data_IF_899235001003
#
_entry.id   IF_899235001003
#
_cell.length_a   1.000
_cell.length_b   1.000
_cell.length_c   1.000
_cell.angle_alpha   90.00
_cell.angle_beta   90.00
_cell.angle_gamma   90.00
#
_symmetry.space_group_name_H-M   'P 1'
#
loop_
_entity.id
_entity.type
_entity.pdbx_description
1 polymer ?
#
# COMPACT_ATOMS: atom_id res chain seq x y z
N UNK A 1 -15.52 -19.39 -31.45
CA UNK A 1 -14.88 -18.23 -31.50
C UNK A 1 -15.41 -16.99 -29.83
N UNK A 2 -17.01 -17.13 -29.98
CA UNK A 2 -17.13 -16.21 -28.66
C UNK A 2 -16.74 -17.15 -27.32
N UNK A 3 -16.78 -18.36 -27.35
CA UNK A 3 -16.27 -19.35 -25.96
C UNK A 3 -14.66 -18.68 -26.04
N UNK A 4 -13.48 -18.64 -27.20
CA UNK A 4 -12.44 -18.17 -26.87
C UNK A 4 -12.31 -16.67 -26.54
N UNK A 5 -12.97 -16.03 -26.78
CA UNK A 5 -13.04 -14.76 -26.18
C UNK A 5 -13.55 -14.42 -24.73
N UNK A 6 -14.29 -15.68 -24.49
CA UNK A 6 -14.74 -15.12 -22.72
C UNK A 6 -13.80 -16.08 -22.09
N UNK A 7 -13.21 -16.94 -22.59
CA UNK A 7 -11.79 -17.65 -21.98
C UNK A 7 -10.65 -16.71 -21.77
N UNK A 8 -10.33 -15.69 -22.60
CA UNK A 8 -9.76 -15.03 -22.45
C UNK A 8 -9.51 -14.24 -21.66
N UNK A 9 -10.79 -13.50 -21.48
CA UNK A 9 -10.83 -12.49 -20.81
C UNK A 9 -11.40 -12.86 -19.51
N UNK A 10 -11.52 -13.94 -18.91
CA UNK A 10 -11.70 -14.68 -17.76
C UNK A 10 -9.98 -15.44 -17.83
N UNK A 11 -9.55 -15.44 -18.33
CA UNK A 11 -7.70 -15.64 -18.08
C UNK A 11 -7.28 -14.23 -17.67
N UNK A 12 -7.78 -13.40 -17.75
CA UNK A 12 -7.38 -11.89 -17.10
C UNK A 12 -7.05 -10.87 -17.97
N UNK A 13 -7.14 -10.94 -19.79
CA UNK A 13 -7.41 -10.01 -20.54
C UNK A 13 -7.99 -8.85 -20.49
N UNK A 14 -7.50 -7.50 -21.02
CA UNK A 14 -8.19 -6.47 -20.31
C UNK A 14 -9.43 -6.01 -21.06
N UNK A 15 -8.82 -6.36 -22.63
CA UNK A 15 -9.94 -6.43 -23.70
C UNK A 15 -9.72 -7.44 -25.02
N UNK A 16 -10.87 -7.42 -25.76
CA UNK A 16 -10.78 -8.53 -26.85
C UNK A 16 -11.06 -7.70 -28.13
N UNK A 17 -10.41 -8.04 -29.16
CA UNK A 17 -11.27 -7.23 -30.70
C UNK A 17 -11.01 -8.52 -31.70
N UNK A 18 -11.98 -8.57 -32.46
CA UNK A 18 -12.13 -9.64 -33.62
C UNK A 18 -11.58 -8.96 -34.96
N UNK A 19 -11.16 -9.81 -35.97
CA UNK A 19 -10.46 -9.21 -37.04
C UNK A 19 -11.58 -9.73 -38.29
N UNK A 20 -11.49 -8.93 -38.97
CA UNK A 20 -10.83 -7.74 -39.27
C UNK A 20 -11.28 -6.40 -38.48
N UNK A 21 -10.04 -5.73 -37.90
CA UNK A 21 -10.34 -4.34 -37.22
C UNK A 21 -9.96 -2.70 -38.12
N UNK A 22 -10.33 -1.95 -37.17
CA UNK A 22 -10.11 -0.65 -37.55
C UNK A 22 -8.75 -0.11 -36.66
N UNK A 23 -7.60 0.06 -37.40
CA UNK A 23 -6.19 0.30 -36.71
C UNK A 23 -6.30 1.82 -35.22
N UNK A 24 -6.96 2.31 -35.76
CA UNK A 24 -7.62 3.99 -35.37
C UNK A 24 -8.64 3.38 -34.16
N UNK A 25 -9.52 2.39 -34.05
CA UNK A 25 -10.38 2.04 -33.03
C UNK A 25 -9.55 1.46 -32.36
N UNK A 26 -8.61 0.49 -32.36
CA UNK A 26 -7.41 -0.03 -31.79
C UNK A 26 -6.43 1.07 -31.18
N UNK A 27 -5.91 1.68 -31.81
CA UNK A 27 -5.23 3.07 -31.03
C UNK A 27 -6.26 3.53 -30.01
N UNK A 28 -6.95 4.10 -30.53
CA UNK A 28 -8.60 4.71 -29.09
C UNK A 28 -8.39 3.65 -28.18
N UNK A 29 -8.56 2.12 -28.23
CA UNK A 29 -8.51 1.64 -26.97
C UNK A 29 -7.57 1.06 -26.34
N UNK A 30 -6.32 1.11 -26.76
CA UNK A 30 -4.96 1.19 -25.71
C UNK A 30 -5.18 2.35 -25.23
N UNK A 31 -5.34 3.59 -25.49
CA UNK A 31 -5.27 4.74 -25.21
C UNK A 31 -5.90 4.92 -23.83
N UNK A 32 -7.22 4.29 -23.96
CA UNK A 32 -8.37 4.67 -23.05
C UNK A 32 -8.11 3.77 -21.51
N UNK A 33 -7.33 2.26 -22.28
CA UNK A 33 -6.87 1.14 -21.12
C UNK A 33 -5.30 2.27 -20.35
N UNK A 34 -4.52 2.81 -20.80
CA UNK A 34 -3.15 3.28 -19.84
C UNK A 34 -3.67 4.14 -19.22
N UNK A 35 -4.90 5.48 -19.95
CA UNK A 35 -5.76 6.56 -19.37
C UNK A 35 -6.04 5.83 -18.09
N UNK A 36 -6.88 4.92 -18.41
CA UNK A 36 -7.60 4.65 -16.95
C UNK A 36 -6.83 3.66 -15.53
N UNK A 37 -6.06 3.25 -16.15
CA UNK A 37 -4.80 3.03 -15.27
C UNK A 37 -3.98 3.69 -14.56
N UNK A 38 -3.33 4.71 -15.10
CA UNK A 38 -3.06 6.05 -14.66
C UNK A 38 -3.64 6.96 -13.90
N UNK A 39 -4.93 7.05 -13.93
CA UNK A 39 -6.14 7.56 -12.94
C UNK A 39 -6.05 7.00 -11.75
N UNK A 40 -6.68 5.70 -11.79
CA UNK A 40 -5.90 4.92 -11.24
C UNK A 40 -5.11 5.01 -9.96
N UNK A 41 -3.78 4.82 -10.30
CA UNK A 41 -2.47 5.11 -9.87
C UNK A 41 -2.66 5.99 -8.97
N UNK A 42 -3.30 7.54 -9.87
CA UNK A 42 -3.04 8.48 -9.43
C UNK A 42 -4.11 8.95 -8.44
N UNK A 43 -5.67 8.55 -8.22
CA UNK A 43 -6.23 8.45 -7.48
C UNK A 43 -5.72 7.64 -5.76
N UNK A 44 -5.06 6.54 -6.56
CA UNK A 44 -4.67 6.03 -4.62
C UNK A 44 -3.51 6.37 -4.52
N UNK A 45 -2.63 6.93 -5.13
CA UNK A 45 -1.42 7.56 -4.53
C UNK A 45 -2.29 8.90 -4.08
N UNK A 46 -3.10 9.86 -4.66
CA UNK A 46 -3.55 11.25 -4.22
C UNK A 46 -4.24 10.62 -3.14
N UNK A 47 -4.52 9.57 -2.81
CA UNK A 47 -5.13 9.23 -1.23
C UNK A 47 -4.28 8.99 -0.37
N UNK A 48 -3.95 10.58 0.15
CA UNK A 48 -3.72 10.44 1.29
C UNK A 48 -4.52 9.62 2.78
N UNK A 49 -4.68 8.02 2.92
CA UNK A 49 -5.43 7.96 3.62
C UNK A 49 -3.96 7.68 4.34
N UNK A 50 -4.79 8.58 5.66
CA UNK A 50 -3.62 8.28 6.69
C UNK A 50 -3.64 6.80 6.81
N UNK A 51 -2.82 5.67 7.38
CA UNK A 51 -2.70 4.99 7.73
C UNK A 51 -3.76 4.47 8.63
N UNK A 52 -4.86 3.66 8.26
CA UNK A 52 -6.27 3.80 9.15
C UNK A 52 -6.09 3.85 10.80
N UNK A 53 -6.71 5.04 10.99
CA UNK A 53 -6.39 5.62 12.54
C UNK A 53 -6.46 4.26 13.23
N UNK A 54 -5.42 3.69 13.76
CA UNK A 54 -5.23 2.26 14.79
C UNK A 54 -5.77 2.78 15.55
N UNK A 55 -7.10 1.59 15.84
CA UNK A 55 -7.94 1.62 16.82
C UNK A 55 -7.21 2.11 18.09
N UNK A 56 -6.86 2.64 18.98
CA UNK A 56 -6.60 2.98 19.84
C UNK A 56 -6.95 2.66 20.75
N UNK A 57 -7.10 1.62 21.53
CA UNK A 57 -8.13 1.27 22.62
C UNK A 57 -8.24 1.75 23.78
N UNK A 58 -7.07 3.07 23.84
CA UNK A 58 -7.01 3.87 24.64
C UNK A 58 -6.02 5.17 24.58
N UNK A 59 -6.34 5.67 24.97
CA UNK A 59 -5.15 7.35 25.15
C UNK A 59 -3.94 7.34 25.15
N UNK A 60 -3.62 5.89 26.47
CA UNK A 60 -2.26 5.53 26.82
C UNK A 60 -2.00 5.18 25.78
N UNK A 61 -2.21 4.28 25.21
CA UNK A 61 -2.12 3.36 24.01
C UNK A 61 -2.05 3.60 22.54
N UNK A 62 -2.20 5.19 22.11
CA UNK A 62 -1.96 6.57 21.30
C UNK A 62 -0.70 7.14 21.53
N UNK A 63 -0.59 7.47 23.16
CA UNK A 63 0.65 8.47 23.30
C UNK A 63 2.51 7.23 23.50
N UNK A 64 2.09 5.97 24.07
CA UNK A 64 2.95 4.97 23.67
C UNK A 64 3.38 5.35 22.35
N UNK A 65 2.49 4.80 21.48
CA UNK A 65 2.57 4.62 20.16
C UNK A 65 3.53 5.56 19.37
N UNK A 66 2.92 7.02 19.74
CA UNK A 66 3.64 8.17 19.47
C UNK A 66 4.84 8.32 19.90
N UNK A 67 5.19 7.96 20.88
CA UNK A 67 7.01 8.01 21.56
C UNK A 67 7.84 6.27 21.06
N UNK A 68 6.84 5.52 20.49
CA UNK A 68 7.37 4.53 19.86
C UNK A 68 7.94 4.68 18.13
N UNK A 69 7.10 5.76 17.65
CA UNK A 69 7.38 6.58 16.19
C UNK A 69 8.40 7.43 16.37
N UNK A 70 8.38 8.33 17.56
CA UNK A 70 9.30 9.11 18.00
C UNK A 70 10.78 8.75 18.16
N UNK A 71 11.24 7.83 18.88
CA UNK A 71 12.32 6.95 18.88
C UNK A 71 12.56 6.01 17.58
N UNK A 72 11.99 5.65 16.82
CA UNK A 72 12.59 4.81 15.99
C UNK A 72 12.90 6.05 14.30
N UNK A 73 11.87 7.25 14.08
CA UNK A 73 12.59 8.78 13.43
C UNK A 73 13.64 8.99 13.63
N UNK A 74 14.15 9.75 15.58
CA UNK A 74 15.28 9.78 15.80
C UNK A 74 16.46 8.62 15.48
N UNK A 75 16.34 8.11 15.79
CA UNK A 75 17.48 6.47 15.52
C UNK A 75 17.54 5.91 14.01
N UNK A 76 16.96 6.04 13.37
CA UNK A 76 16.74 5.81 12.56
C UNK A 76 17.63 5.47 11.57
N UNK A 77 18.38 6.68 11.55
CA UNK A 77 19.99 6.98 10.88
C UNK A 77 21.16 6.63 11.29
N UNK A 78 20.96 5.94 12.48
CA UNK A 78 22.15 5.11 13.38
C UNK A 78 22.14 3.73 13.13
N UNK A 79 23.31 3.00 12.63
CA UNK A 79 23.07 1.65 12.23
C UNK A 79 23.22 0.99 13.42
N UNK A 80 23.65 1.31 14.70
CA UNK A 80 24.32 0.59 15.90
C UNK A 80 22.94 1.21 16.72
N UNK A 81 21.86 1.31 16.30
CA UNK A 81 20.88 1.35 17.15
C UNK A 81 20.22 -0.09 17.72
N UNK A 82 19.91 0.02 18.64
CA UNK A 82 20.04 -1.90 19.54
C UNK A 82 18.78 -1.76 19.78
N UNK A 83 17.58 -3.21 20.01
CA UNK A 83 16.67 -3.14 21.04
C UNK A 83 16.79 -2.96 22.22
N UNK A 84 18.18 -3.54 22.32
CA UNK A 84 17.99 -2.81 24.38
C UNK A 84 18.49 -1.23 24.22
N UNK A 85 18.63 -0.46 23.07
CA UNK A 85 18.41 1.34 23.28
C UNK A 85 17.22 1.57 23.14
N UNK A 86 16.17 0.97 22.43
CA UNK A 86 15.34 0.96 22.42
C UNK A 86 14.41 0.92 23.32
N UNK A 87 14.40 -0.37 24.03
CA UNK A 87 13.66 -0.89 24.84
C UNK A 87 14.25 0.73 26.29
N UNK A 88 15.35 0.59 26.24
CA UNK A 88 15.48 1.86 27.64
C UNK A 88 15.43 3.14 27.21
N UNK A 89 14.91 3.58 26.01
CA UNK A 89 14.10 5.06 25.60
C UNK A 89 12.97 5.09 26.00
N UNK A 90 12.73 4.03 25.81
CA UNK A 90 10.70 3.83 26.04
C UNK A 90 10.46 3.19 27.53
N UNK A 91 11.73 2.96 28.45
CA UNK A 91 11.69 2.63 29.84
C UNK A 91 10.96 1.27 29.83
N UNK A 92 10.85 0.30 28.90
CA UNK A 92 9.96 -0.79 29.45
C UNK A 92 11.31 -1.79 29.18
N UNK A 93 10.95 -2.84 29.47
CA UNK A 93 11.57 -4.14 29.52
C UNK A 93 11.18 -5.02 28.22
N UNK A 94 12.11 -5.32 27.56
CA UNK A 94 12.05 -6.10 26.10
C UNK A 94 10.56 -6.93 26.03
N UNK A 95 10.71 -7.30 26.64
CA UNK A 95 9.03 -8.33 26.93
C UNK A 95 8.26 -7.44 27.04
N UNK A 96 8.25 -6.45 27.70
CA UNK A 96 7.04 -5.36 28.06
C UNK A 96 6.47 -4.88 26.76
N UNK A 97 7.57 -4.60 26.16
CA UNK A 97 7.67 -3.70 24.73
C UNK A 97 6.87 -4.59 23.44
N UNK A 98 7.28 -5.84 23.71
CA UNK A 98 7.52 -7.55 22.69
C UNK A 98 5.56 -7.04 22.73
N UNK A 99 5.20 -7.37 24.00
CA UNK A 99 3.55 -8.27 24.41
C UNK A 99 2.57 -6.61 24.11
N UNK A 100 3.67 -5.14 23.86
CA UNK A 100 2.27 -4.40 23.85
C UNK A 100 2.54 -3.97 22.13
N UNK A 101 3.30 -4.42 21.54
CA UNK A 101 3.49 -3.72 20.03
C UNK A 101 2.78 -5.29 19.08
#
# INVERSE_FOLDING_TARGET
>A
ERENIIFGLEAGANDYIIKPFDLSVLKVRKRNILQNRQHLRDTVLSMDTPPEDTDYTSQLDMEFMDKVMEVIDEELSNSEFSINDFCRMLGMSRTSVYNKI
#
